data_IF_328989833410
#
_entry.id   IF_328989833410
#
_cell.length_a   1.000
_cell.length_b   1.000
_cell.length_c   1.000
_cell.angle_alpha   90.00
_cell.angle_beta   90.00
_cell.angle_gamma   90.00
#
_symmetry.space_group_name_H-M   'P 1'
#
loop_
_entity.id
_entity.type
_entity.pdbx_description
1 polymer ?
#
# COMPACT_ATOMS: atom_id res chain seq x y z
N UNK A 1 11.32 25.33 -43.24
CA UNK A 1 12.41 24.28 -42.74
C UNK A 1 11.81 23.98 -42.12
N UNK A 2 12.46 23.09 -41.63
CA UNK A 2 11.75 21.99 -40.24
C UNK A 2 12.89 21.30 -39.47
N UNK A 3 12.53 20.95 -38.68
CA UNK A 3 13.22 20.23 -37.72
C UNK A 3 13.75 20.85 -36.32
N UNK A 4 12.72 20.69 -35.10
CA UNK A 4 13.21 20.60 -33.67
C UNK A 4 12.84 19.46 -33.20
N UNK A 5 13.58 18.50 -33.29
CA UNK A 5 14.56 16.80 -32.71
C UNK A 5 15.35 17.29 -32.24
N UNK A 6 15.26 17.18 -30.62
CA UNK A 6 16.43 16.86 -29.75
C UNK A 6 15.37 16.50 -28.35
N UNK A 7 14.40 15.33 -28.50
CA UNK A 7 15.22 14.71 -27.56
C UNK A 7 15.19 14.92 -26.03
N UNK A 8 14.13 14.98 -25.85
CA UNK A 8 14.42 14.57 -23.93
C UNK A 8 14.86 13.37 -24.11
N UNK A 9 16.09 12.64 -23.70
CA UNK A 9 16.23 11.71 -22.85
C UNK A 9 14.82 11.48 -21.68
N UNK A 10 14.27 10.05 -22.02
CA UNK A 10 13.68 9.82 -20.33
C UNK A 10 15.08 9.79 -19.92
N UNK A 11 15.11 10.88 -18.76
CA UNK A 11 15.74 10.20 -17.55
C UNK A 11 14.77 8.76 -16.58
N UNK A 12 15.68 7.80 -17.45
CA UNK A 12 15.00 6.17 -16.49
C UNK A 12 15.18 6.81 -15.11
N UNK A 13 13.96 6.54 -14.48
CA UNK A 13 13.68 7.06 -13.11
C UNK A 13 14.08 5.86 -12.49
N UNK A 14 15.11 5.75 -11.90
CA UNK A 14 16.01 4.86 -11.09
C UNK A 14 14.58 4.44 -9.70
N UNK A 15 13.46 4.50 -10.21
CA UNK A 15 12.25 4.13 -8.61
C UNK A 15 11.35 2.98 -9.40
N UNK A 16 12.15 2.48 -11.20
CA UNK A 16 11.43 1.51 -11.56
C UNK A 16 12.17 -0.19 -11.25
N UNK A 17 12.23 0.02 -9.78
CA UNK A 17 11.79 -0.94 -9.44
C UNK A 17 10.40 -1.17 -9.45
N UNK A 18 9.78 -2.29 -10.11
CA UNK A 18 8.61 -2.67 -9.79
C UNK A 18 7.83 -2.34 -8.55
N UNK A 19 7.32 -1.87 -7.99
CA UNK A 19 6.97 -1.84 -7.14
C UNK A 19 6.14 -2.82 -6.07
N UNK A 20 7.20 -3.96 -5.61
CA UNK A 20 6.67 -4.99 -4.80
C UNK A 20 4.93 -4.84 -4.49
N UNK A 21 3.95 -5.47 -5.07
CA UNK A 21 2.77 -5.61 -5.30
C UNK A 21 2.43 -5.08 -3.48
N UNK A 22 1.57 -4.49 -3.34
CA UNK A 22 1.83 -3.71 -1.60
C UNK A 22 1.36 -5.11 -0.99
N UNK A 23 0.51 -5.61 -1.14
CA UNK A 23 -0.15 -6.65 -0.74
C UNK A 23 1.07 -7.92 -0.56
N UNK A 24 2.02 -8.12 -1.55
CA UNK A 24 3.71 -8.81 -1.13
C UNK A 24 3.82 -8.25 -0.25
N UNK A 25 4.19 -6.79 -0.43
CA UNK A 25 5.05 -5.90 0.93
C UNK A 25 4.10 -5.82 2.64
N UNK A 26 3.36 -6.19 2.02
CA UNK A 26 2.43 -6.60 3.90
C UNK A 26 2.45 -8.14 4.00
N UNK A 27 1.98 -8.59 3.10
CA UNK A 27 2.60 -10.24 3.72
C UNK A 27 3.85 -10.28 4.22
N UNK A 28 5.23 -9.62 3.37
CA UNK A 28 6.56 -10.13 4.21
C UNK A 28 6.53 -9.41 5.54
N UNK A 29 5.59 -7.79 5.84
CA UNK A 29 5.82 -7.17 7.08
C UNK A 29 4.98 -8.36 7.90
N UNK A 30 3.56 -8.79 8.09
CA UNK A 30 3.14 -9.28 8.83
C UNK A 30 3.17 -10.15 10.07
N UNK A 31 4.57 -11.02 9.96
CA UNK A 31 5.28 -11.54 10.88
C UNK A 31 5.89 -11.04 12.49
N UNK A 32 5.83 -9.24 11.56
CA UNK A 32 6.84 -8.35 12.58
C UNK A 32 6.04 -7.48 13.02
N UNK A 33 4.65 -7.24 12.75
CA UNK A 33 3.99 -6.32 12.85
C UNK A 33 3.22 -6.33 14.23
N UNK A 34 3.24 -5.56 15.37
CA UNK A 34 2.37 -5.70 16.40
C UNK A 34 1.20 -6.48 16.31
N UNK A 35 0.68 -6.72 17.39
CA UNK A 35 -0.46 -7.92 17.60
C UNK A 35 -1.85 -6.81 17.20
N UNK A 36 -2.25 -5.83 16.75
CA UNK A 36 -3.30 -4.78 17.00
C UNK A 36 -2.95 -4.59 15.08
N UNK A 37 -1.70 -4.38 14.69
CA UNK A 37 -1.17 -3.52 13.47
C UNK A 37 -1.41 -5.04 12.39
N UNK A 38 -1.22 -6.23 12.77
CA UNK A 38 -1.33 -7.21 12.45
C UNK A 38 -2.90 -7.92 12.14
N UNK A 39 -3.67 -7.37 12.59
CA UNK A 39 -5.11 -7.58 12.88
C UNK A 39 -5.47 -6.56 11.27
N UNK A 40 -5.38 -5.64 10.90
CA UNK A 40 -5.47 -4.56 10.35
C UNK A 40 -4.37 -5.21 8.81
N UNK A 41 -3.65 -6.15 8.81
CA UNK A 41 -2.97 -6.91 7.50
C UNK A 41 -3.58 -7.72 7.29
N UNK A 42 -4.27 -8.55 8.27
CA UNK A 42 -4.98 -9.73 7.53
C UNK A 42 -6.24 -8.87 7.34
N UNK A 43 -6.99 -8.18 7.66
CA UNK A 43 -8.23 -7.63 6.90
C UNK A 43 -7.86 -7.05 5.95
N UNK A 44 -6.98 -6.70 5.44
CA UNK A 44 -6.45 -5.89 4.22
C UNK A 44 -5.87 -7.36 3.04
N UNK A 45 -5.33 -7.83 3.54
CA UNK A 45 -4.73 -9.53 2.70
C UNK A 45 -6.11 -10.25 2.46
N UNK A 46 -7.35 -10.41 3.02
CA UNK A 46 -8.54 -11.00 2.62
C UNK A 46 -8.94 -10.66 2.00
N UNK A 47 -9.36 -8.94 1.89
CA UNK A 47 -10.15 -8.59 0.53
C UNK A 47 -9.71 -6.79 0.81
N UNK A 48 -8.58 -6.74 -0.19
CA UNK A 48 -7.80 -5.54 -0.38
C UNK A 48 -8.74 -4.59 -0.74
N UNK A 49 -9.91 -5.30 -2.19
CA UNK A 49 -10.56 -4.34 -2.91
C UNK A 49 -12.23 -3.69 -2.02
N UNK A 50 -12.36 -4.70 -0.83
CA UNK A 50 -13.19 -3.79 0.11
C UNK A 50 -12.83 -3.20 0.66
N UNK A 51 -11.58 -3.23 1.69
CA UNK A 51 -10.68 -2.35 2.69
C UNK A 51 -10.84 -1.08 1.72
N UNK A 52 -10.09 -1.16 0.31
CA UNK A 52 -10.31 0.45 -0.21
C UNK A 52 -11.12 0.95 -0.26
N UNK A 53 -12.18 0.12 -0.24
CA UNK A 53 -13.97 1.16 -0.06
C UNK A 53 -14.01 1.71 1.67
N UNK A 54 -13.48 1.15 1.96
CA UNK A 54 -13.64 1.57 3.89
C UNK A 54 -13.10 3.39 4.28
N UNK A 55 -14.05 3.52 5.49
CA UNK A 55 -13.08 4.74 6.05
C UNK A 55 -12.05 4.14 7.17
N UNK A 56 -11.36 4.97 7.50
CA UNK A 56 -10.30 4.15 8.33
C UNK A 56 -10.79 3.85 9.93
N UNK A 57 -11.97 4.56 10.43
CA UNK A 57 -13.01 3.97 11.37
C UNK A 57 -13.33 2.75 10.93
N UNK A 58 -13.68 2.50 10.07
CA UNK A 58 -14.76 1.38 9.57
C UNK A 58 -14.22 0.12 9.59
N UNK A 59 -13.01 -0.02 8.69
CA UNK A 59 -11.54 -0.45 8.71
C UNK A 59 -11.24 -1.04 10.14
N UNK A 60 -10.94 0.30 11.19
CA UNK A 60 -10.68 -0.52 12.33
C UNK A 60 -11.45 -0.93 13.51
N UNK A 61 -13.06 -0.83 13.06
CA UNK A 61 -13.95 -1.90 13.74
C UNK A 61 -13.78 -3.14 13.38
N UNK A 62 -13.73 -3.40 11.96
CA UNK A 62 -13.62 -4.70 10.91
C UNK A 62 -12.41 -5.04 11.49
N UNK A 63 -11.13 -4.93 11.63
CA UNK A 63 -10.22 -5.21 12.13
C UNK A 63 -9.89 -5.61 13.99
N UNK A 64 -11.24 -5.04 14.56
CA UNK A 64 -11.15 -4.86 15.73
C UNK A 64 -10.18 -4.24 16.76
N UNK A 65 -9.57 -2.96 15.96
CA UNK A 65 -8.64 -2.33 16.11
C UNK A 65 -9.22 -0.36 16.35
N UNK A 66 -8.40 0.37 16.83
CA UNK A 66 -8.45 2.06 16.63
C UNK A 66 -8.83 2.35 15.45
N UNK A 67 -8.54 3.45 14.61
CA UNK A 67 -8.46 4.14 13.80
C UNK A 67 -6.92 5.04 13.81
N UNK A 68 -6.64 5.15 14.92
CA UNK A 68 -5.26 5.33 15.30
C UNK A 68 -3.79 3.90 14.86
N UNK A 69 -4.84 2.93 15.39
CA UNK A 69 -3.63 1.47 15.17
C UNK A 69 -3.72 1.86 13.47
N UNK A 70 -4.94 1.84 12.35
CA UNK A 70 -5.01 2.34 11.43
C UNK A 70 -4.06 2.93 10.51
N UNK A 71 -3.93 3.95 10.89
CA UNK A 71 -2.96 5.14 10.39
C UNK A 71 -1.90 5.06 10.99
N UNK A 72 -1.33 3.89 11.80
CA UNK A 72 0.57 3.64 12.20
C UNK A 72 0.65 2.37 11.40
N UNK A 73 -0.01 1.71 10.83
CA UNK A 73 -0.02 0.40 9.97
C UNK A 73 0.38 0.95 8.49
#
# INVERSE_FOLDING_TARGET
MVRQSSSRVPEESAQDAPPADILTRIRAARPSLAPSERRVADAVLADPGQVAELSIHALGERASTSAATVMRF
#
